data_IF_659351498557
#
_entry.id   IF_659351498557
#
_cell.length_a   1.000
_cell.length_b   1.000
_cell.length_c   1.000
_cell.angle_alpha   90.00
_cell.angle_beta   90.00
_cell.angle_gamma   90.00
#
_symmetry.space_group_name_H-M   'P 1'
#
loop_
_entity.id
_entity.type
_entity.pdbx_description
1 polymer ?
#
# COMPACT_ATOMS: atom_id res chain seq x y z
N UNK A 1 -35.21 0.72 -34.18
CA UNK A 1 -34.96 0.42 -32.88
C UNK A 1 -33.60 -0.76 -33.01
N UNK A 2 -32.39 0.17 -32.79
CA UNK A 2 -31.46 -0.66 -32.47
C UNK A 2 -30.69 -1.00 -31.55
N UNK A 3 -30.55 -2.31 -31.01
CA UNK A 3 -29.86 -2.35 -29.94
C UNK A 3 -28.46 -2.69 -29.68
N UNK A 4 -27.99 -1.30 -29.42
CA UNK A 4 -26.51 -1.76 -29.22
C UNK A 4 -26.25 -2.43 -27.92
N UNK A 5 -26.30 -3.66 -27.80
CA UNK A 5 -25.94 -4.36 -26.70
C UNK A 5 -24.44 -3.95 -26.62
N UNK A 6 -23.33 -2.89 -26.14
CA UNK A 6 -22.13 -2.98 -25.94
C UNK A 6 -21.61 -4.39 -25.37
N UNK A 7 -20.88 -5.41 -26.18
CA UNK A 7 -20.47 -6.21 -25.63
C UNK A 7 -19.34 -6.07 -24.49
N UNK A 8 -19.40 -6.28 -23.29
CA UNK A 8 -18.10 -5.48 -22.54
C UNK A 8 -16.93 -6.56 -23.33
N UNK A 9 -16.16 -5.79 -23.24
CA UNK A 9 -14.42 -6.29 -23.76
C UNK A 9 -14.44 -7.50 -23.00
N UNK A 10 -14.14 -8.48 -23.40
CA UNK A 10 -13.82 -9.88 -22.44
C UNK A 10 -12.27 -10.22 -22.42
N UNK A 11 -11.70 -8.62 -22.41
CA UNK A 11 -10.07 -9.16 -22.55
C UNK A 11 -9.53 -8.93 -21.48
N UNK A 12 -10.44 -8.27 -20.42
CA UNK A 12 -9.34 -8.53 -18.89
C UNK A 12 -10.03 -9.26 -18.43
N UNK A 13 -10.76 -10.66 -18.85
CA UNK A 13 -10.93 -11.60 -17.96
C UNK A 13 -9.80 -12.48 -17.11
N UNK A 14 -9.89 -12.62 -16.25
CA UNK A 14 -8.85 -13.45 -14.84
C UNK A 14 -8.01 -14.34 -15.86
N UNK A 15 -6.49 -14.17 -16.22
CA UNK A 15 -5.64 -15.51 -16.47
C UNK A 15 -5.79 -16.79 -16.39
N UNK A 16 -5.71 -17.64 -17.20
CA UNK A 16 -6.03 -19.11 -17.01
C UNK A 16 -4.93 -19.54 -16.25
N UNK A 17 -5.12 -20.76 -15.27
CA UNK A 17 -4.18 -21.42 -14.43
C UNK A 17 -3.19 -22.40 -15.23
N UNK A 18 -3.03 -22.10 -16.46
CA UNK A 18 -2.52 -23.02 -17.40
C UNK A 18 -1.13 -22.56 -17.60
N UNK A 19 -0.70 -21.19 -16.75
CA UNK A 19 1.06 -20.40 -16.41
C UNK A 19 1.25 -21.32 -15.10
N UNK A 20 0.50 -21.68 -14.69
CA UNK A 20 0.60 -21.86 -12.98
C UNK A 20 2.39 -22.82 -12.75
N UNK A 21 2.72 -22.41 -11.57
CA UNK A 21 4.00 -23.14 -11.68
C UNK A 21 3.37 -23.98 -10.50
N UNK A 22 3.87 -25.32 -9.80
CA UNK A 22 3.85 -26.28 -9.20
C UNK A 22 4.83 -26.31 -8.17
N UNK A 23 4.26 -25.70 -7.12
CA UNK A 23 5.49 -25.54 -5.38
C UNK A 23 5.65 -26.86 -4.91
N UNK A 24 6.82 -27.37 -4.95
CA UNK A 24 7.27 -28.81 -4.68
C UNK A 24 8.17 -28.87 -3.17
N UNK A 25 8.74 -27.64 -2.82
CA UNK A 25 8.81 -27.49 -1.30
C UNK A 25 8.94 -25.78 -1.30
N UNK A 26 9.19 -25.58 -0.16
CA UNK A 26 8.96 -23.99 0.71
C UNK A 26 10.03 -23.75 1.79
N UNK A 27 10.84 -22.77 1.68
CA UNK A 27 11.29 -23.11 3.30
C UNK A 27 11.60 -21.05 3.46
N UNK A 28 11.92 -20.86 4.44
CA UNK A 28 12.60 -19.72 4.83
C UNK A 28 13.81 -19.50 4.82
N UNK A 29 15.03 -18.23 3.71
CA UNK A 29 16.08 -18.31 3.73
C UNK A 29 16.90 -17.57 4.82
N UNK A 30 16.29 -16.28 5.08
CA UNK A 30 16.46 -15.51 5.89
C UNK A 30 14.76 -14.74 6.45
N UNK A 31 15.54 -14.69 7.64
CA UNK A 31 14.47 -13.65 8.83
C UNK A 31 15.00 -12.57 9.38
N UNK A 32 13.74 -11.09 9.51
CA UNK A 32 14.07 -10.48 9.89
C UNK A 32 12.78 -9.86 10.54
N UNK A 33 13.13 -8.85 11.43
CA UNK A 33 11.63 -8.34 12.36
C UNK A 33 10.56 -7.60 11.36
N UNK A 34 10.94 -7.42 10.31
CA UNK A 34 10.25 -6.75 9.14
C UNK A 34 9.79 -7.75 7.67
N UNK A 35 10.38 -9.11 7.39
CA UNK A 35 10.00 -9.72 6.68
C UNK A 35 10.93 -11.43 6.49
N UNK A 36 10.11 -11.71 5.53
CA UNK A 36 11.20 -12.68 5.22
C UNK A 36 11.45 -13.18 3.90
N UNK A 37 12.95 -13.64 3.61
CA UNK A 37 12.66 -14.10 2.73
C UNK A 37 12.29 -15.73 2.59
N UNK A 38 11.44 -16.10 1.62
CA UNK A 38 10.88 -16.95 1.72
C UNK A 38 11.46 -17.50 0.34
N UNK A 39 12.01 -18.61 -0.08
CA UNK A 39 12.27 -19.88 -1.05
C UNK A 39 11.63 -21.18 -1.88
N UNK A 40 11.06 -21.24 -2.72
CA UNK A 40 10.22 -21.91 -3.11
C UNK A 40 10.58 -23.21 -4.33
N UNK A 41 10.97 -24.19 -4.10
CA UNK A 41 11.54 -25.07 -5.34
C UNK A 41 9.90 -25.45 -5.87
N UNK A 42 10.44 -24.64 -7.25
CA UNK A 42 8.93 -24.67 -8.23
C UNK A 42 9.35 -26.12 -9.28
N UNK A 43 8.18 -26.54 -10.08
CA UNK A 43 8.21 -27.16 -11.46
C UNK A 43 7.26 -26.04 -12.40
N UNK A 44 7.85 -25.80 -13.13
CA UNK A 44 7.33 -24.64 -14.90
C UNK A 44 6.33 -25.60 -15.67
N UNK A 45 5.71 -24.68 -15.78
CA UNK A 45 4.39 -25.76 -17.16
C UNK A 45 5.03 -26.58 -17.80
N UNK A 46 6.23 -26.48 -18.32
CA UNK A 46 7.28 -27.09 -19.73
C UNK A 46 8.19 -28.42 -18.82
N UNK A 47 7.94 -28.08 -17.38
CA UNK A 47 8.64 -29.42 -16.78
C UNK A 47 9.62 -28.72 -16.30
N UNK A 48 10.35 -27.67 -16.45
CA UNK A 48 11.56 -27.17 -16.04
C UNK A 48 11.40 -26.79 -14.23
N UNK A 49 12.49 -27.50 -13.51
CA UNK A 49 12.65 -27.38 -11.90
C UNK A 49 13.56 -26.03 -11.70
N UNK A 50 13.30 -25.39 -10.82
CA UNK A 50 13.73 -24.09 -10.38
C UNK A 50 13.54 -23.23 -8.78
N UNK A 51 14.24 -22.97 -8.23
CA UNK A 51 14.18 -22.56 -7.64
C UNK A 51 13.38 -20.66 -7.46
N UNK A 52 12.77 -20.02 -6.78
CA UNK A 52 12.17 -18.70 -6.59
C UNK A 52 11.91 -18.42 -5.07
N UNK A 53 12.90 -17.05 -5.34
CA UNK A 53 13.42 -16.47 -3.96
C UNK A 53 12.48 -15.01 -3.90
N UNK A 54 11.88 -15.46 -2.47
CA UNK A 54 10.57 -13.69 -2.56
C UNK A 54 10.47 -12.99 -1.19
N UNK A 55 10.01 -12.08 -1.15
CA UNK A 55 9.91 -11.29 0.10
C UNK A 55 8.61 -11.60 0.61
N UNK A 56 8.40 -12.37 1.73
CA UNK A 56 7.29 -12.52 2.26
C UNK A 56 6.54 -11.56 3.56
N UNK A 57 6.07 -10.82 3.35
CA UNK A 57 5.76 -9.84 4.18
C UNK A 57 4.30 -9.66 4.66
N UNK A 58 3.83 -9.17 5.80
CA UNK A 58 2.58 -9.08 6.18
C UNK A 58 1.82 -8.22 5.22
N UNK A 59 0.06 -8.00 5.13
CA UNK A 59 -0.09 -6.83 4.25
C UNK A 59 -0.06 -5.61 5.21
N UNK A 60 0.04 -4.54 4.41
CA UNK A 60 0.07 -3.55 4.91
C UNK A 60 -0.94 -2.44 4.79
N UNK A 61 -1.28 -1.16 5.60
CA UNK A 61 -2.40 -0.45 4.73
C UNK A 61 -1.66 1.11 4.45
N UNK A 62 -2.68 2.00 3.75
CA UNK A 62 -1.70 2.89 3.12
C UNK A 62 -3.11 3.82 3.69
N UNK A 63 -3.06 5.32 4.02
CA UNK A 63 -3.84 6.64 4.11
C UNK A 63 -3.85 7.36 3.57
N UNK A 64 -5.06 7.76 2.62
CA UNK A 64 -4.90 8.86 1.76
C UNK A 64 -5.94 9.77 3.49
N UNK A 65 -5.20 10.94 4.26
CA UNK A 65 -6.21 11.57 5.78
C UNK A 65 -6.32 13.04 5.19
N UNK A 66 -7.31 13.30 5.04
CA UNK A 66 -8.01 14.78 4.94
C UNK A 66 -8.41 15.34 5.89
N UNK A 67 -7.66 16.33 6.16
CA UNK A 67 -8.62 17.27 7.60
C UNK A 67 -9.96 17.44 6.81
N UNK A 68 -10.74 18.39 8.18
CA UNK A 68 -11.60 18.89 8.21
C UNK A 68 -11.96 20.00 6.83
N UNK A 69 -10.74 20.62 6.54
CA UNK A 69 -10.73 21.76 5.73
C UNK A 69 -10.13 21.42 4.50
N UNK A 70 -9.57 20.26 4.08
CA UNK A 70 -9.64 19.47 2.70
C UNK A 70 -8.10 19.27 2.94
N UNK A 71 -7.20 19.89 3.40
CA UNK A 71 -5.83 19.36 3.54
C UNK A 71 -5.58 18.00 3.80
N UNK A 72 -4.26 17.39 3.42
CA UNK A 72 -3.95 16.25 3.35
C UNK A 72 -3.00 16.29 4.49
N UNK A 73 -2.83 15.16 5.47
CA UNK A 73 -1.85 15.07 6.70
C UNK A 73 -0.53 13.79 5.93
N UNK A 74 0.53 14.28 5.45
CA UNK A 74 1.59 13.33 4.96
C UNK A 74 2.83 13.49 5.88
N UNK A 75 3.49 12.82 5.40
CA UNK A 75 4.58 12.42 6.63
C UNK A 75 6.07 12.32 5.71
N UNK A 76 7.13 12.66 6.35
CA UNK A 76 8.31 13.45 5.89
C UNK A 76 9.25 12.37 6.29
N UNK A 77 9.49 10.82 5.87
CA UNK A 77 10.19 9.66 6.69
C UNK A 77 11.38 9.37 6.36
N UNK A 78 12.53 9.27 6.94
CA UNK A 78 13.75 8.68 6.59
C UNK A 78 13.85 6.99 5.89
N UNK A 79 14.15 7.04 4.70
CA UNK A 79 13.80 5.26 3.94
C UNK A 79 15.26 5.20 3.97
N UNK A 80 15.53 4.35 4.33
CA UNK A 80 17.14 3.76 4.77
C UNK A 80 17.46 2.87 3.47
N UNK A 81 16.45 2.22 2.88
CA UNK A 81 16.96 1.55 1.41
C UNK A 81 17.42 2.52 0.39
N UNK A 82 16.77 3.77 0.69
CA UNK A 82 16.85 4.41 -0.04
C UNK A 82 18.08 5.74 -0.25
N UNK A 83 18.39 5.62 1.05
CA UNK A 83 19.57 6.91 1.27
C UNK A 83 18.96 8.19 1.73
N UNK A 84 17.45 8.20 1.57
CA UNK A 84 16.84 9.92 2.37
C UNK A 84 15.54 10.12 2.70
N UNK A 85 15.21 11.30 3.54
CA UNK A 85 13.80 11.38 3.60
C UNK A 85 12.77 11.35 2.65
N UNK A 86 11.84 10.78 2.49
CA UNK A 86 10.73 10.53 1.57
C UNK A 86 9.31 11.33 2.17
N UNK A 87 8.97 12.18 1.24
CA UNK A 87 7.64 12.56 1.81
C UNK A 87 6.52 11.52 0.81
N UNK A 88 5.54 11.57 1.42
CA UNK A 88 4.60 10.04 1.41
C UNK A 88 3.43 10.05 2.19
N UNK A 89 2.00 8.80 2.49
CA UNK A 89 0.95 9.36 2.96
C UNK A 89 1.50 8.51 4.04
N UNK A 90 0.81 8.14 5.30
CA UNK A 90 1.08 7.38 6.45
C UNK A 90 0.73 5.94 5.89
N UNK A 91 1.38 5.12 6.15
CA UNK A 91 1.37 3.76 6.10
C UNK A 91 2.04 2.73 7.14
N UNK A 92 1.75 1.32 7.19
CA UNK A 92 1.92 0.60 8.20
C UNK A 92 1.62 -0.82 7.57
N UNK A 93 2.04 -2.24 8.50
CA UNK A 93 1.74 -3.49 8.30
C UNK A 93 0.62 -3.33 9.04
N UNK A 94 0.07 -4.60 8.97
CA UNK A 94 -1.69 -4.89 10.33
C UNK A 94 -0.60 -5.98 10.86
N UNK A 95 -1.41 -6.34 11.87
CA UNK A 95 -0.91 -6.37 13.39
C UNK A 95 -2.18 -7.35 13.81
N UNK A 96 -1.59 -8.60 14.21
CA UNK A 96 -2.69 -9.72 14.90
C UNK A 96 -4.14 -9.50 15.68
N UNK A 97 -3.91 -7.99 16.30
CA UNK A 97 -4.68 -7.58 16.98
C UNK A 97 -5.14 -6.21 16.36
N UNK A 98 -5.31 -6.06 15.03
CA UNK A 98 -6.46 -5.17 14.30
C UNK A 98 -7.52 -6.24 14.39
N UNK A 99 -8.66 -6.05 14.12
CA UNK A 99 -9.95 -6.25 13.96
C UNK A 99 -10.06 -6.81 12.31
N UNK A 100 -9.59 -5.53 11.76
CA UNK A 100 -9.92 -5.70 10.08
C UNK A 100 -8.59 -4.51 9.45
N UNK A 101 -8.82 -4.00 8.66
CA UNK A 101 -7.54 -2.85 7.52
C UNK A 101 -8.03 -2.16 7.83
N UNK A 102 -9.39 -1.52 8.20
CA UNK A 102 -9.68 -0.48 8.11
C UNK A 102 -9.28 0.18 10.06
N UNK A 103 -9.44 -0.77 10.88
CA UNK A 103 -8.49 -1.11 12.02
C UNK A 103 -7.51 -0.26 12.13
N UNK A 104 -6.61 -1.14 11.34
CA UNK A 104 -5.19 -1.31 11.25
C UNK A 104 -4.92 0.65 10.46
N UNK A 105 -5.57 0.97 9.20
CA UNK A 105 -5.67 1.99 8.81
C UNK A 105 -5.52 3.33 9.66
N UNK A 106 -6.58 3.07 10.84
CA UNK A 106 -6.41 3.87 12.11
C UNK A 106 -5.55 4.18 12.69
N UNK A 107 -5.16 2.94 13.26
CA UNK A 107 -4.11 2.67 14.26
C UNK A 107 -2.67 3.39 13.41
N UNK A 108 -2.17 3.33 12.38
CA UNK A 108 -1.09 3.32 11.69
C UNK A 108 -1.22 4.73 11.47
N UNK A 109 -2.59 5.35 10.86
CA UNK A 109 -3.02 7.05 11.30
C UNK A 109 -2.34 7.89 12.42
N UNK A 110 -2.80 7.52 13.47
CA UNK A 110 -2.98 7.80 14.70
C UNK A 110 -1.23 7.29 15.12
N UNK A 111 -0.36 6.49 15.29
CA UNK A 111 1.09 6.04 15.34
C UNK A 111 2.00 7.34 14.98
N UNK A 112 1.76 6.95 13.55
CA UNK A 112 2.76 7.94 12.61
C UNK A 112 2.54 9.46 12.62
N UNK A 113 1.27 9.42 12.87
CA UNK A 113 0.90 10.92 12.52
C UNK A 113 0.24 11.88 14.02
N UNK A 114 -0.39 11.51 14.99
CA UNK A 114 -1.18 11.79 16.11
C UNK A 114 -2.59 11.83 15.38
N UNK A 115 -2.77 12.10 14.65
CA UNK A 115 -4.45 12.55 14.30
C UNK A 115 -5.18 10.66 14.28
N UNK A 116 -6.24 11.37 14.59
CA UNK A 116 -7.48 10.37 14.59
C UNK A 116 -8.84 11.06 13.51
N UNK A 117 -9.41 9.79 13.10
CA UNK A 117 -10.38 10.03 11.29
C UNK A 117 -11.76 9.95 12.06
N UNK A 118 -12.48 10.32 11.89
CA UNK A 118 -14.07 10.60 11.81
C UNK A 118 -14.54 9.37 11.11
N UNK A 119 -14.26 9.27 9.79
CA UNK A 119 -14.00 8.36 9.25
C UNK A 119 -13.25 7.94 8.80
N UNK A 120 -13.05 6.09 7.73
CA UNK A 120 -12.36 5.57 6.97
C UNK A 120 -13.10 4.59 6.13
N UNK A 121 -12.43 4.85 4.72
CA UNK A 121 -12.77 3.92 4.00
C UNK A 121 -12.08 3.34 2.83
N UNK A 122 -12.45 2.22 2.32
CA UNK A 122 -11.36 1.80 1.79
C UNK A 122 -11.28 2.04 0.18
N UNK A 123 -10.47 1.93 -0.49
CA UNK A 123 -10.78 2.76 -1.87
C UNK A 123 -9.52 1.65 -2.77
N UNK A 124 -8.62 1.00 -2.52
CA UNK A 124 -8.28 0.11 -3.19
C UNK A 124 -7.24 -1.10 -2.41
N UNK A 125 -7.41 -2.21 -3.45
CA UNK A 125 -6.05 -2.92 -3.15
C UNK A 125 -5.30 -3.34 -4.25
N UNK A 126 -4.08 -3.52 -4.01
CA UNK A 126 -2.79 -3.80 -5.05
C UNK A 126 -1.79 -4.54 -4.61
N UNK A 127 -1.32 -4.93 -5.60
CA UNK A 127 -0.04 -6.02 -5.49
C UNK A 127 1.19 -5.25 -5.99
N UNK A 128 2.07 -4.23 -4.91
CA UNK A 128 2.62 -3.32 -5.48
C UNK A 128 4.40 -3.73 -6.21
N UNK A 129 4.23 -5.09 -5.65
CA UNK A 129 5.71 -5.66 -6.45
C UNK A 129 5.62 -7.30 -6.62
N UNK A 130 4.60 -8.25 -6.71
CA UNK A 130 4.36 -8.90 -7.17
C UNK A 130 5.33 -9.78 -8.31
N UNK A 131 6.44 -9.32 -8.41
CA UNK A 131 7.39 -9.90 -8.92
C UNK A 131 8.43 -10.28 -8.05
N UNK A 132 8.18 -9.54 -7.05
CA UNK A 132 9.61 -10.27 -5.88
C UNK A 132 8.98 -10.04 -4.77
N UNK A 133 7.44 -10.10 -4.25
CA UNK A 133 7.05 -9.68 -3.13
C UNK A 133 5.83 -10.12 -3.10
N UNK A 134 5.19 -10.74 -2.12
CA UNK A 134 3.60 -11.24 -1.61
C UNK A 134 2.86 -10.10 -1.55
N UNK A 135 3.26 -8.72 -1.19
CA UNK A 135 2.93 -7.98 -0.27
C UNK A 135 2.07 -7.42 -1.06
N UNK A 136 0.57 -7.37 0.29
CA UNK A 136 -0.49 -6.77 -0.73
C UNK A 136 -1.10 -5.32 0.51
N UNK A 137 -0.71 -4.13 -0.39
CA UNK A 137 -1.66 -2.81 0.17
C UNK A 137 -2.96 -2.38 -0.06
N UNK A 138 -3.58 -2.55 1.06
CA UNK A 138 -4.88 -1.87 1.21
C UNK A 138 -4.95 -0.43 1.47
N UNK A 139 -5.99 0.56 0.27
CA UNK A 139 -5.58 1.63 0.43
C UNK A 139 -7.06 2.41 1.12
N UNK A 140 -6.56 3.41 2.07
CA UNK A 140 -8.10 3.57 2.22
C UNK A 140 -7.78 5.15 2.37
N UNK A 141 -8.96 5.82 2.73
CA UNK A 141 -9.38 7.18 2.73
C UNK A 141 -9.87 7.63 3.87
N UNK A 142 -9.27 8.42 4.68
CA UNK A 142 -9.67 9.30 5.84
C UNK A 142 -10.27 10.12 5.71
N UNK A 143 -10.95 10.58 6.63
CA UNK A 143 -11.87 12.02 6.57
C UNK A 143 -12.37 12.65 7.82
N UNK A 144 -12.03 13.65 8.33
CA UNK A 144 -11.75 14.34 9.38
C UNK A 144 -11.04 14.26 10.55
N UNK A 145 -9.59 14.11 9.96
CA UNK A 145 -8.54 13.89 10.57
C UNK A 145 -7.61 15.10 11.55
N UNK A 146 -7.84 14.95 12.62
CA UNK A 146 -8.08 16.12 13.38
C UNK A 146 -6.25 15.58 14.46
N UNK A 147 -6.03 15.56 14.50
CA UNK A 147 -4.50 16.00 16.21
C UNK A 147 -5.55 15.79 17.23
N UNK A 148 -5.30 14.44 17.78
CA UNK A 148 -5.64 14.16 18.92
C UNK A 148 -4.73 13.50 20.39
N UNK A 149 -3.47 13.05 19.97
CA UNK A 149 -2.60 12.92 20.72
C UNK A 149 -1.33 13.14 19.88
N UNK A 150 0.01 12.59 20.88
CA UNK A 150 1.36 12.71 20.11
C UNK A 150 1.60 11.76 19.59
N UNK A 151 2.61 11.97 18.61
CA UNK A 151 2.68 10.37 17.88
C UNK A 151 3.11 9.11 18.60
N UNK A 152 3.41 7.96 18.32
CA UNK A 152 3.91 6.74 18.88
C UNK A 152 4.72 5.71 18.24
N UNK A 153 5.80 6.32 17.50
CA UNK A 153 6.19 5.82 16.49
C UNK A 153 7.13 4.57 17.06
N UNK A 154 7.44 3.26 16.12
CA UNK A 154 8.03 2.05 16.00
C UNK A 154 9.60 2.64 16.58
N UNK A 155 10.52 1.64 17.09
CA UNK A 155 11.90 2.05 17.98
C UNK A 155 12.70 2.36 16.40
N UNK A 156 12.13 1.99 15.20
CA UNK A 156 12.87 1.63 14.07
C UNK A 156 12.73 2.98 12.80
N UNK A 157 11.68 4.01 13.33
CA UNK A 157 10.59 4.64 12.49
C UNK A 157 11.17 6.38 12.77
N UNK A 158 11.88 7.17 11.76
CA UNK A 158 11.95 8.71 11.96
C UNK A 158 11.17 9.18 11.02
N UNK A 159 9.78 9.65 11.54
CA UNK A 159 8.57 10.35 10.77
C UNK A 159 8.05 11.68 11.34
N UNK A 160 8.20 12.86 10.63
CA UNK A 160 7.58 13.75 10.91
C UNK A 160 6.34 14.22 9.99
N UNK A 161 5.20 14.37 10.80
CA UNK A 161 4.11 14.81 9.98
C UNK A 161 3.89 16.48 9.80
N UNK A 162 3.32 16.08 8.76
CA UNK A 162 2.46 17.81 7.96
C UNK A 162 1.86 17.76 7.42
N UNK A 163 1.06 19.09 6.98
CA UNK A 163 -0.15 19.26 6.38
C UNK A 163 -0.28 19.94 5.36
N UNK A 164 -0.58 19.78 3.88
CA UNK A 164 -0.53 19.58 2.85
C UNK A 164 -2.10 20.15 2.24
N UNK A 165 -1.88 21.56 1.09
CA UNK A 165 -3.42 21.21 0.55
C UNK A 165 -3.43 19.95 -0.81
N UNK A 166 -4.58 19.42 -0.82
CA UNK A 166 -4.44 18.54 -1.95
C UNK A 166 -4.00 18.65 -2.73
N UNK A 167 -4.22 19.97 -4.10
CA UNK A 167 -4.22 20.18 -5.15
C UNK A 167 -2.40 20.28 -5.39
N UNK A 168 -1.80 20.93 -3.93
CA UNK A 168 -0.40 20.78 -3.83
C UNK A 168 0.06 19.71 -4.09
N UNK A 169 -0.37 18.62 -3.16
CA UNK A 169 0.16 16.86 -3.35
C UNK A 169 0.43 16.83 -4.19
N UNK A 170 -1.36 16.23 -5.04
CA UNK A 170 -1.32 15.75 -6.89
C UNK A 170 -0.52 16.81 -7.94
N UNK A 171 0.00 18.47 -7.40
CA UNK A 171 0.82 19.05 -8.79
C UNK A 171 1.96 17.92 -8.42
N UNK A 172 2.79 18.12 -6.63
CA UNK A 172 3.86 17.62 -6.75
C UNK A 172 4.00 15.73 -7.11
N UNK A 173 3.01 15.01 -6.79
CA UNK A 173 3.18 13.65 -7.37
C UNK A 173 3.48 13.86 -9.08
N UNK A 174 2.35 14.87 -10.12
CA UNK A 174 1.99 15.04 -10.96
C UNK A 174 3.48 14.89 -12.14
N UNK A 175 4.65 16.51 -10.79
CA UNK A 175 5.93 16.70 -11.63
C UNK A 175 6.88 15.39 -10.88
N UNK A 176 6.36 14.58 -10.60
CA UNK A 176 7.54 13.68 -10.10
C UNK A 176 8.45 14.17 -8.81
N UNK A 177 8.25 15.06 -8.63
CA UNK A 177 8.75 15.18 -7.27
C UNK A 177 8.45 14.44 -5.97
N UNK A 178 6.99 14.01 -5.56
CA UNK A 178 7.12 12.25 -4.60
C UNK A 178 7.19 11.40 -5.57
N UNK A 179 8.14 10.70 -5.16
CA UNK A 179 8.72 9.11 -5.59
C UNK A 179 8.18 8.03 -4.95
N UNK A 180 7.33 8.28 -3.72
CA UNK A 180 7.26 6.79 -3.11
C UNK A 180 6.26 6.60 -3.51
N UNK A 181 6.31 5.33 -4.44
CA UNK A 181 4.93 4.71 -5.07
C UNK A 181 3.65 4.79 -4.30
N UNK A 182 3.38 4.33 -2.63
CA UNK A 182 2.04 4.36 -2.34
C UNK A 182 1.69 5.64 -2.29
N UNK A 183 2.03 6.47 -2.24
CA UNK A 183 1.63 8.36 -2.33
C UNK A 183 1.06 8.31 -3.78
N UNK A 184 1.68 7.70 -4.72
CA UNK A 184 1.78 8.10 -6.44
C UNK A 184 0.18 7.68 -6.77
N UNK A 185 0.02 6.22 -6.55
CA UNK A 185 -1.04 5.34 -6.46
C UNK A 185 -2.36 5.62 -5.92
N UNK A 186 -1.73 6.31 -4.63
CA UNK A 186 -3.18 6.63 -3.88
C UNK A 186 -3.70 8.14 -3.89
N UNK A 187 -2.82 9.09 -4.49
CA UNK A 187 -3.46 10.46 -4.94
C UNK A 187 -4.02 10.27 -6.27
N UNK A 188 -3.32 9.56 -7.30
CA UNK A 188 -3.84 9.27 -8.68
C UNK A 188 -5.01 8.28 -8.54
N UNK A 189 -5.40 7.03 -7.49
CA UNK A 189 -6.32 6.40 -7.92
C UNK A 189 -7.74 6.90 -7.12
N UNK A 190 -7.34 8.21 -5.84
CA UNK A 190 -8.42 8.63 -5.85
C UNK A 190 -9.02 9.60 -6.71
N UNK A 191 -7.92 10.39 -7.24
CA UNK A 191 -8.24 11.81 -8.40
C UNK A 191 -9.55 11.03 -9.78
N UNK A 192 -8.78 9.79 -10.08
CA UNK A 192 -9.73 9.09 -11.33
C UNK A 192 -10.67 7.96 -10.65
N UNK A 193 -11.17 7.67 -9.40
CA UNK A 193 -12.25 7.25 -8.70
C UNK A 193 -12.69 8.00 -8.64
N UNK A 194 -12.77 8.98 -7.60
CA UNK A 194 -13.56 10.52 -7.47
C UNK A 194 -14.63 10.89 -8.40
N UNK A 195 -14.81 10.66 -9.33
CA UNK A 195 -15.82 11.69 -10.54
C UNK A 195 -16.62 10.90 -10.51
#
# INVERSE_FOLDING_TARGET
MNDDSETADDSLAAPTDDLAWETTDTRIDYSCPGFDIRMDDVRLPDGTETDFHYVDEPAAVVVLPFTPDGDVVVIDEWRQAVGRTNRGLPAGGTEPDDDDYAAAARRELAEETGHEAEAVEPLVTVEPANGIANSVHHYFVARGCEPSADQNLDFNESIRPTTVGYDDLKRAVLAGEVRDARTVLGVLYYELAGE
#
